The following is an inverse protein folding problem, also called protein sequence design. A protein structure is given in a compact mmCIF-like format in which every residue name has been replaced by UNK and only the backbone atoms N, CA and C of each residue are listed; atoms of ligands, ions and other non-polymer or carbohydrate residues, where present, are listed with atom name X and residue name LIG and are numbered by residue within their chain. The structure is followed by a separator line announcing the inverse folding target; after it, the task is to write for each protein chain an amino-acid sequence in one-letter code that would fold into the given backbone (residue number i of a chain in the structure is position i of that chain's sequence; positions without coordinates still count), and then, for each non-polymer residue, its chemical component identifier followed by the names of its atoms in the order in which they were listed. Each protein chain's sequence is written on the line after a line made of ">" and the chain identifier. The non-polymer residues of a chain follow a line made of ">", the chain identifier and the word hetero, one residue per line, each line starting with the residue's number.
data_IF_476359615670
#
_entry.id   IF_476359615670
#
_cell.length_a   1.000
_cell.length_b   1.000
_cell.length_c   1.000
_cell.angle_alpha   90.00
_cell.angle_beta   90.00
_cell.angle_gamma   90.00
#
_symmetry.space_group_name_H-M   'P 1'
#
loop_
_entity.id
_entity.type
_entity.pdbx_description
1 polymer ?
#
# COMPACT_ATOMS: atom_id res chain seq x y z
N UNK A 1 33.49 94.12 -29.95
CA UNK A 1 32.60 93.57 -28.62
C UNK A 1 31.98 92.35 -28.59
N UNK A 2 31.93 91.94 -30.26
CA UNK A 2 31.17 90.51 -30.75
C UNK A 2 32.15 88.95 -31.07
N UNK A 3 33.57 89.37 -31.08
CA UNK A 3 34.31 88.06 -31.47
C UNK A 3 34.26 87.24 -30.13
N UNK A 4 34.31 87.71 -29.11
CA UNK A 4 34.67 86.66 -27.62
C UNK A 4 32.93 86.05 -27.72
N UNK A 5 31.82 85.99 -27.61
CA UNK A 5 30.85 85.71 -27.19
C UNK A 5 30.78 84.38 -28.66
N UNK A 6 30.86 84.90 -29.78
CA UNK A 6 30.54 83.55 -31.02
C UNK A 6 31.52 82.56 -29.99
N UNK A 7 33.09 82.16 -30.32
CA UNK A 7 33.84 81.68 -29.64
C UNK A 7 33.29 80.95 -28.41
N UNK A 8 32.75 81.57 -27.22
CA UNK A 8 31.88 80.50 -26.14
C UNK A 8 30.90 80.15 -26.30
N UNK A 9 30.32 80.55 -27.38
CA UNK A 9 28.59 79.81 -27.78
C UNK A 9 29.10 78.56 -28.64
N UNK A 10 30.28 78.47 -29.57
CA UNK A 10 30.60 77.48 -30.21
C UNK A 10 31.24 76.39 -29.21
N UNK A 11 32.20 77.01 -28.39
CA UNK A 11 32.78 75.77 -27.22
C UNK A 11 31.43 75.14 -26.67
N UNK A 12 30.69 75.49 -25.97
CA UNK A 12 29.60 75.20 -25.37
C UNK A 12 28.57 74.45 -26.18
N UNK A 13 28.70 74.75 -27.33
CA UNK A 13 28.40 73.62 -28.50
C UNK A 13 29.02 72.08 -28.35
N UNK A 14 30.17 72.62 -28.34
CA UNK A 14 31.45 70.82 -28.77
C UNK A 14 30.99 70.47 -27.12
N UNK A 15 31.34 71.21 -26.42
CA UNK A 15 31.31 70.69 -24.69
C UNK A 15 29.62 69.93 -24.77
N UNK A 16 28.45 70.47 -25.18
CA UNK A 16 27.31 69.61 -25.03
C UNK A 16 27.40 68.37 -25.91
N UNK A 17 27.71 68.65 -27.29
CA UNK A 17 28.01 67.45 -28.11
C UNK A 17 28.95 66.20 -27.65
N UNK A 18 30.16 66.40 -27.27
CA UNK A 18 30.67 65.95 -26.11
C UNK A 18 30.40 64.83 -25.18
N UNK A 19 29.49 65.53 -24.27
CA UNK A 19 28.64 65.17 -23.24
C UNK A 19 27.59 64.18 -23.53
N UNK A 20 26.67 64.60 -24.48
CA UNK A 20 25.89 63.86 -25.22
C UNK A 20 26.11 62.31 -26.20
N UNK A 21 27.46 62.42 -26.68
CA UNK A 21 27.81 61.45 -27.49
C UNK A 21 28.42 60.48 -26.05
N UNK A 22 29.40 60.81 -24.78
CA UNK A 22 29.92 59.83 -23.97
C UNK A 22 28.56 59.32 -23.08
N UNK A 23 27.51 60.10 -22.98
CA UNK A 23 26.22 59.74 -22.26
C UNK A 23 25.60 58.44 -23.17
N UNK A 24 25.11 58.79 -24.46
CA UNK A 24 24.95 57.54 -25.34
C UNK A 24 25.70 56.43 -25.29
N UNK A 25 27.06 56.39 -25.45
CA UNK A 25 28.12 55.74 -25.26
C UNK A 25 27.93 54.55 -24.27
N UNK A 26 27.77 55.14 -22.70
CA UNK A 26 27.54 54.34 -21.91
C UNK A 26 26.31 53.83 -21.70
N UNK A 27 24.93 54.66 -22.12
CA UNK A 27 24.01 54.02 -22.44
C UNK A 27 24.10 52.78 -23.04
N UNK A 28 24.65 52.88 -24.05
CA UNK A 28 24.98 51.50 -25.02
C UNK A 28 25.40 50.54 -24.17
N UNK A 29 27.02 50.99 -23.53
CA UNK A 29 27.51 49.73 -23.08
C UNK A 29 26.83 48.99 -21.56
N UNK A 30 25.97 50.40 -21.32
CA UNK A 30 25.02 49.31 -20.12
C UNK A 30 24.03 48.52 -20.65
N UNK A 31 23.12 48.98 -21.94
CA UNK A 31 21.96 47.95 -22.82
C UNK A 31 22.95 47.29 -23.20
N UNK A 32 23.65 46.92 -23.73
CA UNK A 32 24.70 45.79 -23.99
C UNK A 32 24.91 44.95 -22.83
N UNK A 33 25.10 45.27 -21.82
CA UNK A 33 25.70 44.68 -20.22
C UNK A 33 24.31 43.69 -19.53
N UNK A 34 23.05 44.53 -19.67
CA UNK A 34 21.98 43.66 -19.18
C UNK A 34 21.32 43.23 -20.19
N UNK A 35 21.27 43.13 -21.32
CA UNK A 35 21.05 42.18 -23.20
C UNK A 35 21.92 40.96 -22.64
N UNK A 36 23.18 40.99 -22.26
CA UNK A 36 23.73 39.73 -22.41
C UNK A 36 23.27 38.86 -21.05
N UNK A 37 23.04 39.70 -19.84
CA UNK A 37 22.62 39.07 -19.62
C UNK A 37 21.41 38.50 -18.62
N UNK A 38 20.34 39.03 -19.95
CA UNK A 38 19.41 38.42 -20.21
C UNK A 38 19.28 37.54 -21.18
N UNK A 39 20.18 37.25 -22.27
CA UNK A 39 20.85 36.17 -22.49
C UNK A 39 21.18 35.08 -21.96
N UNK A 40 21.85 35.38 -21.17
CA UNK A 40 22.65 33.84 -20.15
C UNK A 40 21.52 33.57 -19.43
N UNK A 41 20.48 34.39 -18.98
CA UNK A 41 19.26 33.59 -18.05
C UNK A 41 18.08 32.92 -19.04
N UNK A 42 18.00 33.57 -20.32
CA UNK A 42 17.28 32.82 -21.25
C UNK A 42 17.93 31.47 -21.63
N UNK A 43 19.32 31.56 -21.70
CA UNK A 43 19.92 30.03 -21.98
C UNK A 43 19.93 29.28 -21.18
N UNK A 44 19.68 29.85 -20.01
CA UNK A 44 19.86 28.93 -18.71
C UNK A 44 18.31 28.31 -19.10
N UNK A 45 17.32 29.21 -18.93
CA UNK A 45 15.75 28.35 -18.87
C UNK A 45 15.76 27.91 -19.66
N UNK A 46 16.05 28.52 -20.74
CA UNK A 46 15.35 27.05 -21.99
C UNK A 46 16.73 25.47 -21.81
N UNK A 47 17.41 25.45 -21.38
CA UNK A 47 18.24 24.25 -20.65
C UNK A 47 17.34 23.94 -20.10
N UNK A 48 16.80 24.33 -18.35
CA UNK A 48 15.42 23.56 -17.80
C UNK A 48 14.26 23.24 -18.69
N UNK A 49 14.01 23.70 -19.33
CA UNK A 49 13.19 23.81 -20.24
C UNK A 49 13.62 22.20 -21.13
N UNK A 50 14.10 22.71 -21.67
CA UNK A 50 14.61 21.05 -22.42
C UNK A 50 14.40 20.15 -21.85
N UNK A 51 14.96 20.26 -20.54
CA UNK A 51 15.29 19.14 -19.27
C UNK A 51 14.44 18.69 -18.93
N UNK A 52 13.35 19.18 -18.44
CA UNK A 52 11.88 19.15 -18.15
C UNK A 52 11.42 18.43 -19.06
N UNK A 53 11.24 19.05 -20.15
CA UNK A 53 10.49 18.29 -20.96
C UNK A 53 11.17 16.73 -21.47
N UNK A 54 12.17 16.82 -22.17
CA UNK A 54 13.26 15.76 -21.67
C UNK A 54 12.33 14.20 -20.45
N UNK A 55 12.71 15.06 -19.47
CA UNK A 55 12.08 14.45 -18.44
C UNK A 55 10.70 13.79 -18.08
N UNK A 56 9.86 14.94 -18.51
CA UNK A 56 8.39 14.39 -19.07
C UNK A 56 8.29 13.64 -19.98
N UNK A 57 8.98 13.72 -20.71
CA UNK A 57 8.62 12.66 -22.18
C UNK A 57 9.43 11.50 -22.22
N UNK A 58 9.79 10.89 -21.27
CA UNK A 58 10.47 9.78 -20.47
C UNK A 58 9.17 9.18 -19.73
N UNK A 59 8.38 8.55 -21.12
CA UNK A 59 7.48 7.36 -20.25
C UNK A 59 7.83 6.69 -19.30
N UNK A 60 7.87 6.80 -17.73
CA UNK A 60 8.52 6.44 -16.73
C UNK A 60 7.79 5.11 -16.93
N UNK A 61 7.84 4.04 -17.87
CA UNK A 61 8.30 2.85 -17.53
C UNK A 61 9.69 2.98 -16.41
N UNK A 62 9.31 3.56 -15.39
CA UNK A 62 10.21 3.06 -14.05
C UNK A 62 10.53 1.58 -14.27
N UNK A 63 10.98 0.82 -15.36
CA UNK A 63 11.99 -0.63 -14.76
C UNK A 63 12.45 -0.11 -13.71
N UNK A 64 11.39 -0.58 -12.76
CA UNK A 64 12.36 -1.08 -11.15
C UNK A 64 12.51 -2.27 -11.54
N UNK A 65 14.11 -2.00 -12.58
CA UNK A 65 15.18 -3.23 -13.16
C UNK A 65 16.14 -3.50 -11.91
N UNK A 66 15.83 -2.88 -10.45
CA UNK A 66 16.98 -3.38 -9.27
C UNK A 66 16.01 -3.86 -7.91
N UNK A 67 14.98 -3.82 -7.89
CA UNK A 67 14.09 -4.53 -7.07
C UNK A 67 13.94 -5.70 -8.43
N UNK A 68 14.53 -7.31 -7.70
CA UNK A 68 14.30 -8.65 -7.96
C UNK A 68 12.71 -8.52 -8.19
N UNK A 69 12.66 -9.18 -9.00
CA UNK A 69 10.62 -9.64 -9.56
C UNK A 69 9.92 -9.66 -8.40
N UNK A 70 9.32 -8.05 -8.19
CA UNK A 70 8.41 -8.04 -6.81
C UNK A 70 6.97 -8.81 -7.46
N UNK A 71 7.81 -9.85 -6.47
CA UNK A 71 6.69 -11.38 -6.26
C UNK A 71 5.74 -10.36 -5.78
N UNK A 72 4.86 -10.26 -6.85
CA UNK A 72 3.45 -10.05 -6.79
C UNK A 72 2.76 -10.72 -6.28
N UNK A 73 3.04 -11.23 -4.54
CA UNK A 73 2.24 -11.80 -3.62
C UNK A 73 0.44 -12.15 -3.93
N UNK A 74 0.35 -11.32 -5.12
CA UNK A 74 -0.99 -11.21 -5.61
C UNK A 74 -1.68 -12.82 -5.75
N UNK A 75 -2.51 -12.61 -5.52
CA UNK A 75 -3.86 -14.25 -5.25
C UNK A 75 -5.05 -14.07 -5.59
N UNK A 76 -5.44 -14.17 -6.52
CA UNK A 76 -6.74 -14.09 -7.36
C UNK A 76 -7.98 -14.49 -6.17
N UNK A 77 -8.68 -13.74 -5.89
CA UNK A 77 -10.08 -13.48 -5.14
C UNK A 77 -10.67 -15.10 -5.37
N UNK A 78 -11.99 -15.87 -4.60
CA UNK A 78 -12.07 -16.38 -4.42
C UNK A 78 -13.58 -15.86 -4.55
N UNK A 79 -14.61 -16.62 -5.34
CA UNK A 79 -16.58 -16.01 -5.03
C UNK A 79 -16.73 -17.63 -5.06
N UNK A 80 -18.49 -17.85 -4.53
CA UNK A 80 -19.42 -18.40 -5.21
C UNK A 80 -20.05 -18.12 -6.06
N UNK A 81 -20.63 -19.17 -5.91
CA UNK A 81 -22.08 -18.99 -7.59
C UNK A 81 -22.73 -17.55 -7.64
N UNK A 82 -23.06 -17.10 -6.52
CA UNK A 82 -23.76 -15.93 -6.70
C UNK A 82 -22.99 -14.68 -6.40
N UNK A 83 -21.69 -15.02 -6.94
CA UNK A 83 -20.43 -13.90 -7.03
C UNK A 83 -20.16 -12.94 -5.16
N UNK A 84 -20.74 -13.50 -4.18
CA UNK A 84 -19.89 -13.55 -3.18
C UNK A 84 -18.62 -13.63 -2.57
N UNK A 85 -17.35 -12.75 -1.99
CA UNK A 85 -16.60 -13.02 -1.61
C UNK A 85 -16.26 -14.51 -0.39
N UNK A 86 -15.61 -15.23 -0.91
CA UNK A 86 -15.00 -16.28 0.13
C UNK A 86 -13.80 -15.89 0.43
N UNK A 87 -13.17 -15.36 -0.31
CA UNK A 87 -11.87 -15.06 -0.48
C UNK A 87 -11.24 -13.82 -1.05
N UNK A 88 -10.67 -12.42 -0.42
CA UNK A 88 -10.25 -11.90 -1.04
C UNK A 88 -8.96 -11.22 -0.91
N UNK A 89 -7.80 -10.91 -1.41
CA UNK A 89 -6.81 -10.32 -1.22
C UNK A 89 -7.03 -8.55 -1.09
N UNK A 90 -6.42 -8.11 -0.02
CA UNK A 90 -6.33 -6.60 0.14
C UNK A 90 -4.74 -6.39 0.41
N UNK A 91 -4.67 -5.04 0.06
CA UNK A 91 -3.79 -4.25 0.90
C UNK A 91 -3.42 -4.06 2.17
N UNK A 92 -3.11 -4.05 2.85
CA UNK A 92 -2.87 -3.89 4.36
C UNK A 92 -1.51 -3.34 4.75
N UNK A 93 -1.19 -2.62 5.58
CA UNK A 93 -0.19 -1.65 6.30
C UNK A 93 -0.04 -2.42 7.38
N UNK A 94 1.07 -2.56 7.79
CA UNK A 94 2.17 -3.18 9.04
C UNK A 94 2.47 -2.38 9.45
N UNK A 95 2.57 -1.97 10.54
CA UNK A 95 3.83 -1.06 11.15
C UNK A 95 4.97 -1.20 12.43
N UNK A 96 5.85 -1.44 11.70
CA UNK A 96 6.85 -1.90 12.35
C UNK A 96 7.74 -0.41 13.05
N UNK A 97 8.48 -0.29 14.12
CA UNK A 97 9.45 0.37 15.01
C UNK A 97 10.97 0.32 15.37
N UNK A 98 11.60 1.06 14.66
CA UNK A 98 12.75 0.92 14.63
C UNK A 98 13.80 1.72 15.50
N UNK A 99 13.73 1.09 16.99
CA UNK A 99 14.19 1.81 18.42
C UNK A 99 14.88 2.82 18.00
N UNK A 100 16.15 2.43 17.00
CA UNK A 100 17.40 3.42 16.66
C UNK A 100 17.15 4.67 16.12
N UNK A 101 16.59 4.93 15.61
CA UNK A 101 15.47 6.35 14.86
C UNK A 101 14.77 6.72 15.80
N UNK A 102 14.53 6.68 16.71
CA UNK A 102 13.46 7.31 18.05
C UNK A 102 14.47 8.51 18.18
N UNK A 103 13.42 9.34 18.18
CA UNK A 103 14.71 11.20 18.61
C UNK A 103 13.88 11.19 20.37
N UNK A 104 12.38 10.79 20.33
CA UNK A 104 12.04 11.04 21.62
C UNK A 104 11.16 10.36 22.09
N UNK A 105 11.75 8.84 22.94
CA UNK A 105 10.73 7.68 23.38
C UNK A 105 9.79 8.52 24.31
N UNK A 106 9.72 9.21 24.95
CA UNK A 106 8.69 9.70 25.96
C UNK A 106 7.42 10.33 24.77
N UNK A 107 7.66 11.18 24.36
CA UNK A 107 6.42 11.65 23.26
C UNK A 107 6.24 10.56 22.34
N UNK A 108 6.94 9.76 21.69
CA UNK A 108 6.68 8.40 20.96
C UNK A 108 5.40 7.51 21.55
N UNK A 109 5.71 7.13 22.53
CA UNK A 109 5.11 6.07 23.78
C UNK A 109 3.53 6.98 24.11
N UNK A 110 3.28 8.57 24.37
CA UNK A 110 2.40 9.36 24.59
C UNK A 110 1.60 8.93 23.71
N UNK A 111 1.69 9.40 22.09
CA UNK A 111 1.10 9.86 21.18
C UNK A 111 0.76 7.92 20.62
N UNK A 112 1.23 7.11 20.93
CA UNK A 112 1.29 5.43 20.56
C UNK A 112 -0.11 5.18 21.27
N UNK A 113 0.25 5.56 22.58
CA UNK A 113 -0.97 5.12 23.77
C UNK A 113 -2.21 6.05 23.19
N UNK A 114 -2.54 6.66 22.97
CA UNK A 114 -3.83 7.87 22.15
C UNK A 114 -3.78 7.01 21.24
N UNK A 115 -3.15 6.49 19.99
CA UNK A 115 -3.66 5.49 19.09
C UNK A 115 -4.28 4.10 19.37
N UNK A 116 -3.45 3.50 20.03
CA UNK A 116 -3.35 2.00 20.56
C UNK A 116 -3.79 1.96 22.16
N UNK A 117 -5.06 2.77 22.57
CA UNK A 117 -4.97 2.33 23.94
C UNK A 117 -5.25 1.24 24.61
N UNK A 118 -5.23 -0.27 24.22
CA UNK A 118 -5.38 -1.35 24.26
C UNK A 118 -4.45 -2.45 24.20
N UNK A 119 -3.19 -1.45 23.66
CA UNK A 119 -1.98 -2.30 24.08
C UNK A 119 -1.11 -1.96 25.30
N UNK A 120 -0.15 -3.24 25.47
CA UNK A 120 0.67 -3.53 26.53
C UNK A 120 2.00 -2.12 26.36
N UNK A 121 1.61 -1.12 26.70
CA UNK A 121 2.98 -0.39 26.89
C UNK A 121 3.92 -0.66 27.65
N UNK A 122 4.21 -1.38 28.71
CA UNK A 122 5.22 -2.04 29.19
C UNK A 122 6.52 -2.76 28.70
N UNK A 123 5.42 -3.92 27.38
CA UNK A 123 6.39 -4.14 26.56
C UNK A 123 6.65 -3.30 25.66
N UNK A 124 5.83 -2.56 24.72
CA UNK A 124 6.23 -1.68 24.08
C UNK A 124 7.55 -0.63 24.52
N UNK A 125 7.66 -0.23 25.82
CA UNK A 125 8.35 0.75 26.67
C UNK A 125 10.09 -0.07 26.39
N UNK A 126 9.50 -1.55 26.85
CA UNK A 126 11.12 -2.54 27.06
C UNK A 126 11.30 -2.35 25.61
N UNK A 127 10.82 -2.57 24.31
CA UNK A 127 10.98 -3.25 23.20
C UNK A 127 11.82 -1.74 22.21
N UNK A 128 11.54 -0.64 22.91
CA UNK A 128 11.72 0.90 22.25
C UNK A 128 13.34 1.29 23.38
N UNK A 129 13.29 0.16 24.49
CA UNK A 129 14.76 0.48 24.93
C UNK A 129 15.87 -0.64 24.33
N UNK A 130 15.06 -1.46 23.66
CA UNK A 130 16.27 -1.97 22.75
C UNK A 130 16.89 -2.10 21.47
N UNK A 131 17.33 -2.60 20.64
CA UNK A 131 18.01 -2.10 19.18
C UNK A 131 17.23 -2.83 18.09
N UNK A 132 16.72 -3.53 18.70
CA UNK A 132 16.16 -4.52 17.20
C UNK A 132 14.71 -4.39 16.96
N UNK A 133 14.73 -3.99 15.53
CA UNK A 133 13.39 -3.54 14.79
C UNK A 133 11.91 -4.63 15.29
N UNK A 134 10.75 -3.97 15.88
CA UNK A 134 9.63 -5.37 16.07
C UNK A 134 8.16 -4.10 15.20
N UNK A 135 7.61 -5.05 14.92
CA UNK A 135 6.09 -4.38 14.91
C UNK A 135 5.81 -4.32 15.56
N UNK A 136 5.31 -3.25 15.90
CA UNK A 136 3.79 -2.53 16.64
C UNK A 136 2.63 -3.14 16.69
N UNK A 137 2.25 -2.96 15.19
CA UNK A 137 0.73 -3.47 15.14
C UNK A 137 0.81 -4.59 13.34
N UNK A 138 0.21 -4.96 12.98
CA UNK A 138 -0.05 -5.79 11.81
C UNK A 138 -1.64 -5.14 11.43
N UNK A 139 -1.93 -4.99 10.06
CA UNK A 139 -2.95 -5.00 9.53
C UNK A 139 -3.88 -3.29 9.73
N UNK A 140 -3.47 -2.69 10.10
CA UNK A 140 -3.71 -1.47 10.72
C UNK A 140 -4.80 -0.83 9.54
N UNK A 141 -6.24 -0.39 10.49
CA UNK A 141 -6.96 0.19 9.75
C UNK A 141 -6.46 2.13 9.12
N UNK A 142 -6.87 1.94 7.83
CA UNK A 142 -6.66 3.70 7.15
C UNK A 142 -6.47 4.88 8.05
N UNK A 143 -7.62 4.84 9.28
CA UNK A 143 -7.78 5.95 10.05
C UNK A 143 -6.79 5.79 10.86
N UNK A 144 -6.09 4.67 11.69
CA UNK A 144 -5.23 4.31 12.64
C UNK A 144 -3.66 4.95 11.72
N UNK A 145 -3.44 4.26 10.87
CA UNK A 145 -2.29 4.85 9.37
C UNK A 145 -2.25 6.26 9.62
N UNK A 146 -3.50 7.49 9.32
CA UNK A 146 -3.39 8.64 9.06
C UNK A 146 -2.87 9.16 10.29
N UNK A 147 -3.62 8.77 11.43
CA UNK A 147 -2.88 9.24 12.54
C UNK A 147 -1.41 9.20 13.10
N UNK A 148 -0.50 7.93 12.83
CA UNK A 148 0.55 7.49 12.60
C UNK A 148 1.52 8.56 11.80
N UNK A 149 1.33 8.28 10.26
CA UNK A 149 1.78 9.38 9.58
C UNK A 149 1.90 10.87 10.05
N UNK A 150 0.04 11.15 10.46
CA UNK A 150 0.81 12.98 10.89
C UNK A 150 1.72 12.89 12.30
N UNK A 151 2.40 12.28 12.91
CA UNK A 151 3.24 11.84 14.00
C UNK A 151 4.61 12.21 13.12
N UNK A 152 4.90 12.27 12.23
CA UNK A 152 6.01 12.42 10.94
C UNK A 152 7.39 12.11 12.30
N UNK A 153 6.60 11.24 13.33
CA UNK A 153 8.28 9.94 13.21
C UNK A 153 8.67 8.81 12.61
N UNK A 154 10.11 9.46 12.27
CA UNK A 154 11.21 8.78 10.74
C UNK A 154 11.38 7.12 11.86
N UNK A 155 11.26 6.62 13.07
CA UNK A 155 11.12 5.76 13.69
C UNK A 155 10.00 4.26 13.07
N UNK A 156 8.81 5.42 12.58
CA UNK A 156 7.58 4.46 12.42
C UNK A 156 8.07 4.22 11.35
N UNK A 157 7.97 3.02 10.82
CA UNK A 157 8.10 2.12 9.07
C UNK A 157 6.91 1.50 8.59
N UNK A 158 5.55 2.02 7.72
CA UNK A 158 4.84 1.42 7.54
C UNK A 158 5.27 0.54 6.71
N UNK A 159 4.87 -1.16 6.15
CA UNK A 159 5.28 -1.93 5.24
C UNK A 159 4.06 -2.40 4.70
N UNK A 160 3.64 -1.81 3.17
CA UNK A 160 2.65 -2.53 2.73
C UNK A 160 2.41 -3.69 2.22
N UNK A 161 1.51 -4.57 2.55
CA UNK A 161 1.71 -5.95 2.12
C UNK A 161 0.33 -6.58 1.49
N UNK A 162 -0.04 -7.29 0.47
CA UNK A 162 -1.06 -8.02 0.47
C UNK A 162 -0.85 -8.66 1.38
N UNK A 163 -2.39 -9.04 1.82
CA UNK A 163 -2.81 -9.97 2.86
C UNK A 163 -4.37 -10.48 2.34
N UNK A 164 -4.11 -12.28 2.29
CA UNK A 164 -5.67 -12.47 1.91
C UNK A 164 -6.63 -12.60 3.52
N UNK A 165 -7.57 -12.20 3.04
CA UNK A 165 -8.59 -12.32 4.36
C UNK A 165 -10.01 -13.18 3.51
N UNK A 166 -10.66 -13.96 4.94
CA UNK A 166 -11.39 -14.47 4.52
C UNK A 166 -12.91 -13.97 5.42
N UNK A 167 -13.96 -13.37 4.24
CA UNK A 167 -15.18 -13.13 5.25
C UNK A 167 -15.99 -13.66 5.51
N UNK A 168 -16.08 -14.67 5.47
CA UNK A 168 -16.84 -16.37 5.81
C UNK A 168 -15.96 -16.77 6.92
N UNK A 169 -14.65 -16.39 7.39
CA UNK A 169 -14.42 -17.02 8.51
C UNK A 169 -14.63 -18.19 8.46
N UNK A 170 -15.05 -18.87 9.07
CA UNK A 170 -15.08 -20.54 9.69
C UNK A 170 -16.11 -21.34 8.62
N UNK A 171 -16.90 -20.48 7.91
CA UNK A 171 -17.83 -20.93 7.10
C UNK A 171 -17.41 -22.34 6.20
N UNK A 172 -16.54 -21.45 5.15
CA UNK A 172 -15.92 -22.62 4.10
C UNK A 172 -14.44 -23.29 4.52
N UNK A 173 -13.92 -23.27 6.27
CA UNK A 173 -12.58 -23.62 6.31
C UNK A 173 -12.33 -25.00 5.88
N UNK A 174 -13.08 -25.85 5.39
CA UNK A 174 -12.59 -27.16 4.78
C UNK A 174 -12.96 -27.49 3.11
N UNK A 175 -13.26 -26.10 2.69
CA UNK A 175 -13.23 -26.01 1.38
C UNK A 175 -12.34 -25.15 0.46
N UNK A 176 -12.18 -24.06 1.59
CA UNK A 176 -11.29 -23.02 1.38
C UNK A 176 -9.38 -23.13 1.44
N UNK A 177 -9.92 -23.79 2.89
CA UNK A 177 -8.59 -24.25 3.20
C UNK A 177 -7.36 -23.18 3.59
N UNK A 178 -6.28 -23.69 3.90
CA UNK A 178 -5.27 -22.40 4.24
C UNK A 178 -4.07 -22.05 3.25
N UNK A 179 -3.29 -21.18 3.35
CA UNK A 179 -2.05 -20.50 2.74
C UNK A 179 -1.07 -20.54 3.64
N UNK A 180 0.25 -20.80 3.64
CA UNK A 180 1.18 -20.19 4.66
C UNK A 180 1.73 -19.12 4.56
N UNK A 181 2.74 -18.45 5.37
CA UNK A 181 2.97 -17.09 4.93
C UNK A 181 3.92 -16.34 3.59
N UNK A 182 4.01 -17.59 3.03
CA UNK A 182 4.92 -17.21 1.71
C UNK A 182 3.84 -16.94 0.40
N UNK A 183 2.25 -17.48 0.51
CA UNK A 183 1.48 -17.14 0.03
C UNK A 183 0.85 -18.25 -0.70
N UNK A 184 1.45 -19.70 -0.13
CA UNK A 184 1.43 -20.72 -1.08
C UNK A 184 0.56 -21.61 -0.61
N UNK A 185 -0.68 -22.44 -0.96
CA UNK A 185 -1.57 -22.72 -0.48
C UNK A 185 -1.14 -24.15 -0.28
N UNK A 186 -1.44 -24.52 1.22
CA UNK A 186 -1.30 -25.82 2.32
C UNK A 186 -2.40 -27.17 2.07
N UNK A 187 -3.69 -26.07 2.03
CA UNK A 187 -5.04 -27.10 1.88
C UNK A 187 -6.06 -26.50 1.14
N UNK A 188 -7.19 -27.31 0.62
CA UNK A 188 -8.39 -27.02 0.20
C UNK A 188 -7.51 -26.77 -1.38
N UNK A 189 -9.10 -25.80 -1.67
CA UNK A 189 -9.28 -25.31 -2.65
C UNK A 189 -8.02 -23.96 -3.34
N UNK A 190 -7.19 -23.48 -1.69
CA UNK A 190 -6.21 -23.12 -1.95
C UNK A 190 -5.12 -23.39 -2.87
N UNK A 191 -4.85 -24.91 -2.24
CA UNK A 191 -3.75 -26.12 -2.40
C UNK A 191 -4.02 -26.26 -3.74
N UNK A 192 -5.18 -26.54 -4.10
CA UNK A 192 -5.25 -27.37 -5.50
C UNK A 192 -5.10 -26.65 -6.54
N UNK A 193 -5.30 -24.99 -6.64
CA UNK A 193 -5.49 -24.01 -7.15
C UNK A 193 -4.75 -23.32 -7.30
N UNK A 194 -3.30 -23.97 -6.73
CA UNK A 194 -2.46 -22.38 -5.95
C UNK A 194 -1.65 -22.14 -7.79
N UNK A 195 -1.45 -22.38 -8.15
CA UNK A 195 -0.50 -21.99 -9.39
C UNK A 195 -1.45 -21.03 -10.51
N UNK A 196 -2.71 -21.75 -10.31
CA UNK A 196 -4.26 -20.69 -11.26
C UNK A 196 -4.23 -19.46 -10.11
N UNK A 197 -4.57 -19.35 -9.18
CA UNK A 197 -4.66 -18.60 -8.06
C UNK A 197 -3.60 -17.13 -8.36
N UNK A 198 -2.54 -18.05 -8.04
CA UNK A 198 -1.14 -16.84 -8.62
C UNK A 198 -0.90 -15.87 -9.72
N UNK A 199 -1.68 -16.54 -10.90
CA UNK A 199 -1.26 -16.10 -11.90
C UNK A 199 -3.02 -15.37 -12.30
N UNK A 200 -4.07 -15.88 -12.35
CA UNK A 200 -5.15 -14.99 -12.45
C UNK A 200 -5.46 -13.55 -11.94
N UNK A 201 -6.00 -12.85 -12.61
CA UNK A 201 -6.79 -11.55 -12.19
C UNK A 201 -7.83 -11.53 -11.77
N UNK A 202 -8.87 -12.60 -12.52
CA UNK A 202 -9.77 -12.34 -12.78
C UNK A 202 -10.58 -13.76 -11.02
N UNK A 203 -11.62 -13.54 -10.48
CA UNK A 203 -11.55 -14.27 -9.25
C UNK A 203 -12.24 -15.98 -9.89
N UNK A 204 -11.51 -16.52 -8.97
CA UNK A 204 -12.24 -17.82 -9.29
C UNK A 204 -13.76 -18.15 -8.77
N UNK A 205 -14.33 -18.63 -9.24
CA UNK A 205 -15.69 -18.71 -9.14
C UNK A 205 -16.04 -20.32 -8.94
N UNK A 206 -16.63 -20.58 -7.45
CA UNK A 206 -16.84 -22.05 -7.03
C UNK A 206 -18.43 -21.73 -7.34
N UNK A 207 -18.76 -23.54 -7.34
CA UNK A 207 -20.10 -24.33 -7.09
C UNK A 207 -21.12 -23.90 -5.99
N UNK A 208 -20.58 -23.80 -5.08
CA UNK A 208 -20.81 -23.44 -3.88
C UNK A 208 -21.61 -22.24 -3.80
N UNK A 209 -22.97 -21.99 -2.35
CA UNK A 209 -23.67 -21.40 -2.56
C UNK A 209 -23.94 -20.64 -0.82
N UNK A 210 -23.43 -19.63 -0.68
CA UNK A 210 -22.92 -19.22 0.96
C UNK A 210 -24.36 -19.25 1.66
N UNK A 211 -25.41 -18.91 1.16
CA UNK A 211 -26.63 -18.74 2.02
C UNK A 211 -27.14 -20.42 2.15
N UNK A 212 -26.95 -21.35 1.12
CA UNK A 212 -27.29 -22.59 1.70
C UNK A 212 -25.89 -23.28 2.59
N UNK A 213 -24.84 -22.93 2.38
CA UNK A 213 -24.16 -23.31 3.56
C UNK A 213 -24.50 -22.79 4.57
N UNK A 214 -24.67 -21.57 4.97
CA UNK A 214 -24.66 -21.12 5.97
C UNK A 214 -25.98 -21.98 7.00
N UNK A 215 -27.26 -21.73 6.12
CA UNK A 215 -28.37 -22.84 6.51
C UNK A 215 -27.94 -24.11 7.15
N UNK A 216 -27.51 -24.65 6.54
CA UNK A 216 -26.95 -25.93 6.51
C UNK A 216 -26.34 -26.43 7.82
N UNK A 217 -25.33 -25.50 7.80
CA UNK A 217 -24.32 -25.11 8.76
C UNK A 217 -24.82 -25.11 10.27
N UNK A 218 -25.82 -24.13 10.25
CA UNK A 218 -26.82 -23.95 11.55
C UNK A 218 -27.46 -24.51 12.08
N UNK A 219 -27.88 -25.79 11.05
CA UNK A 219 -29.12 -27.33 11.50
C UNK A 219 -27.73 -27.99 12.10
N UNK A 220 -27.07 -28.55 11.35
CA UNK A 220 -25.85 -29.31 11.67
C UNK A 220 -25.12 -29.05 13.34
N UNK A 221 -25.13 -27.29 13.48
CA UNK A 221 -24.86 -27.28 15.01
C UNK A 221 -25.59 -27.49 16.17
N UNK A 222 -27.33 -26.99 15.27
CA UNK A 222 -28.26 -26.95 16.58
C UNK A 222 -28.07 -29.18 16.77
N UNK A 223 -28.05 -29.60 15.73
CA UNK A 223 -28.07 -30.99 15.72
C UNK A 223 -26.90 -31.76 16.87
N UNK A 224 -25.50 -31.30 16.16
CA UNK A 224 -24.54 -31.36 17.55
C UNK A 224 -24.86 -31.01 19.12
N UNK A 225 -25.69 -29.86 19.36
CA UNK A 225 -25.85 -29.72 20.58
C UNK A 225 -27.06 -30.46 20.84
N UNK A 226 -27.73 -30.85 20.26
CA UNK A 226 -29.31 -32.13 20.75
C UNK A 226 -28.69 -33.43 20.86
N UNK A 227 -27.72 -33.76 19.91
CA UNK A 227 -27.22 -35.46 19.97
C UNK A 227 -25.87 -35.43 20.62
N UNK A 228 -24.93 -34.17 21.12
CA UNK A 228 -23.83 -34.45 21.69
C UNK A 228 -22.68 -35.30 20.87
N UNK A 229 -23.24 -35.35 19.45
CA UNK A 229 -21.89 -35.43 18.41
C UNK A 229 -21.09 -34.80 18.43
N UNK A 230 -19.52 -35.74 17.93
CA UNK A 230 -17.90 -35.92 18.15
C UNK A 230 -17.82 -34.63 16.90
N UNK A 231 -18.74 -34.79 15.92
CA UNK A 231 -18.54 -34.12 14.46
C UNK A 231 -19.87 -34.58 13.70
N UNK A 232 -19.80 -33.43 12.50
CA UNK A 232 -20.77 -33.85 11.62
C UNK A 232 -20.50 -33.50 10.29
N UNK A 233 -21.41 -33.35 9.41
CA UNK A 233 -20.47 -33.77 7.87
C UNK A 233 -21.97 -33.56 7.06
N UNK A 234 -22.06 -32.69 6.14
CA UNK A 234 -22.91 -32.94 5.33
C UNK A 234 -22.75 -32.14 3.75
N UNK A 235 -23.06 -33.13 2.45
CA UNK A 235 -22.84 -32.49 0.65
C UNK A 235 -24.47 -31.99 0.28
N UNK A 236 -24.74 -31.45 -0.45
CA UNK A 236 -25.61 -31.05 -1.02
C UNK A 236 -24.88 -30.58 -2.26
N UNK A 237 -25.69 -31.63 -3.31
CA UNK A 237 -25.36 -31.52 -4.63
C UNK A 237 -26.70 -31.69 -5.55
N UNK A 238 -26.67 -30.83 -6.66
CA UNK A 238 -27.63 -30.69 -7.98
C UNK A 238 -27.27 -31.96 -8.37
N UNK A 239 -27.97 -32.84 -8.57
CA UNK A 239 -28.25 -34.40 -9.29
C UNK A 239 -28.17 -33.99 -10.90
N UNK A 240 -28.34 -33.04 -11.35
CA UNK A 240 -28.60 -32.84 -12.71
C UNK A 240 -27.12 -32.41 -13.40
N UNK A 241 -26.18 -32.05 -13.07
CA UNK A 241 -25.06 -31.45 -13.37
C UNK A 241 -23.85 -31.54 -12.49
N UNK A 242 -23.89 -32.34 -10.99
CA UNK A 242 -22.93 -32.63 -10.44
C UNK A 242 -22.50 -31.59 -9.35
N UNK A 243 -23.23 -30.42 -9.92
CA UNK A 243 -22.84 -29.51 -8.94
C UNK A 243 -22.44 -29.05 -7.31
N UNK A 244 -21.35 -29.35 -6.49
CA UNK A 244 -21.57 -29.67 -4.92
C UNK A 244 -22.03 -27.79 -4.70
N UNK A 245 -23.59 -27.83 -4.05
CA UNK A 245 -23.51 -26.57 -3.48
C UNK A 245 -23.83 -25.96 -1.89
N UNK A 246 -23.03 -27.57 -1.24
CA UNK A 246 -22.89 -27.03 0.14
C UNK A 246 -21.93 -28.04 0.52
N UNK A 247 -21.15 -27.79 1.11
CA UNK A 247 -20.29 -29.14 1.86
C UNK A 247 -19.55 -28.40 3.26
N UNK A 248 -20.26 -29.35 4.33
CA UNK A 248 -20.11 -28.55 5.79
C UNK A 248 -19.27 -29.74 6.33
N UNK A 249 -18.29 -29.32 7.32
CA UNK A 249 -17.55 -30.27 8.33
C UNK A 249 -17.45 -29.76 9.17
N UNK A 250 -17.85 -30.13 10.27
CA UNK A 250 -17.96 -30.10 12.03
C UNK A 250 -17.50 -30.73 12.77
N UNK A 251 -16.02 -29.92 13.97
CA UNK A 251 -16.39 -29.01 13.80
C UNK A 251 -15.62 -28.08 12.90
N UNK A 252 -15.83 -26.97 12.65
CA UNK A 252 -14.99 -26.23 11.83
C UNK A 252 -13.75 -25.11 12.74
N UNK A 253 -13.24 -24.12 12.05
CA UNK A 253 -12.33 -23.23 12.35
C UNK A 253 -11.87 -21.75 11.69
N UNK A 254 -11.63 -20.71 12.06
CA UNK A 254 -11.80 -19.47 11.75
C UNK A 254 -10.55 -19.53 10.66
N UNK A 255 -10.37 -19.31 9.79
CA UNK A 255 -9.73 -19.18 8.72
C UNK A 255 -8.73 -17.74 8.87
N UNK A 256 -8.98 -16.77 9.17
CA UNK A 256 -8.26 -15.36 10.01
C UNK A 256 -7.87 -15.85 10.88
N UNK A 257 -8.22 -16.33 12.42
CA UNK A 257 -7.53 -16.97 13.35
C UNK A 257 -6.90 -18.27 13.13
N UNK A 258 -5.76 -18.33 13.09
CA UNK A 258 -4.51 -19.22 12.91
C UNK A 258 -3.93 -19.99 14.51
N UNK A 259 -3.89 -19.11 15.57
CA UNK A 259 -3.43 -19.50 16.59
C UNK A 259 -4.26 -20.52 17.38
N UNK A 260 -4.14 -21.81 17.98
CA UNK A 260 -5.08 -22.72 19.19
C UNK A 260 -5.92 -23.32 18.26
N UNK A 261 -5.90 -23.92 16.99
CA UNK A 261 -6.75 -24.34 16.25
C UNK A 261 -6.68 -26.22 16.44
N UNK A 262 -7.10 -27.16 17.10
CA UNK A 262 -7.47 -27.89 17.81
C UNK A 262 -6.97 -29.00 15.86
N UNK A 263 -6.19 -30.04 16.45
CA UNK A 263 -5.76 -31.09 14.98
C UNK A 263 -7.01 -31.48 14.87
N UNK A 264 -8.19 -31.55 15.27
CA UNK A 264 -9.77 -32.20 15.34
C UNK A 264 -10.13 -31.81 14.69
N UNK A 265 -10.29 -30.29 14.38
CA UNK A 265 -10.67 -28.86 13.27
C UNK A 265 -9.73 -29.22 11.82
N UNK A 266 -9.30 -30.03 12.10
CA UNK A 266 -8.76 -30.02 10.60
C UNK A 266 -9.27 -30.92 9.34
N UNK A 267 -9.95 -31.79 10.47
CA UNK A 267 -10.24 -33.57 9.72
C UNK A 267 -11.75 -32.36 8.96
N UNK A 268 -11.72 -32.47 7.71
CA UNK A 268 -12.65 -32.53 6.79
C UNK A 268 -13.16 -34.18 6.46
N UNK A 269 -14.74 -34.01 7.46
CA UNK A 269 -15.49 -35.82 7.56
C UNK A 269 -16.29 -35.35 6.42
N UNK A 270 -16.46 -34.93 5.57
CA UNK A 270 -16.51 -35.10 4.38
C UNK A 270 -16.30 -36.34 3.44
N UNK A 271 -14.25 -35.49 3.37
CA UNK A 271 -13.47 -36.63 2.43
C UNK A 271 -12.92 -37.66 3.64
N UNK A 272 -12.61 -37.21 4.79
CA UNK A 272 -12.15 -38.27 5.68
C UNK A 272 -12.23 -38.61 6.97
N UNK A 273 -13.86 -39.15 6.95
CA UNK A 273 -15.12 -39.62 7.73
C UNK A 273 -14.06 -40.81 8.58
#
# INVERSE_FOLDING_TARGET
>A
MNKVNHEKLILESYENEFSYEKNKSNLNITFNRIAFIFFIFLVICTIYTIKVFYLGSLNSKIKIENSGPIKTNYRADIVDNNGNFLVKTINTIDIGINPNLVIDKKRLLINLQLIFPKKNFDVIKKKLDGKKFFYLEKRISQEKYEKLRLLGDQSIIPEEKLTRIYPQEDLFSHIIGQIDNDNNGISGIEKHFDYELKKRKEPLKLTVDTDIQFLIREELIKAQEIFQNIGSASILMNVNNGNILSLVSLPDFDLNKRQNIQDVNYINRVTKG
#
